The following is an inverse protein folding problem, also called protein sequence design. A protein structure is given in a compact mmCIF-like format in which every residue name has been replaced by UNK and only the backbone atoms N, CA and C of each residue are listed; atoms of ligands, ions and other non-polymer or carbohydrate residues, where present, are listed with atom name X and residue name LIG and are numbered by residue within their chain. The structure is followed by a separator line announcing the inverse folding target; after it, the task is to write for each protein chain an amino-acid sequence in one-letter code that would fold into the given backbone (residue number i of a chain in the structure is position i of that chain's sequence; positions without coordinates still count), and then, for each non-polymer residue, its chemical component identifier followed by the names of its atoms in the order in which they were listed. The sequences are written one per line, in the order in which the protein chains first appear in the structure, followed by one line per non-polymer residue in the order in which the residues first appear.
data_IF_159336278323
#
_entry.id   IF_159336278323
#
_cell.length_a   1.000
_cell.length_b   1.000
_cell.length_c   1.000
_cell.angle_alpha   90.00
_cell.angle_beta   90.00
_cell.angle_gamma   90.00
#
_symmetry.space_group_name_H-M   'P 1'
#
loop_
_entity.id
_entity.type
_entity.pdbx_description
1 polymer ?
#
# COMPACT_ATOMS: atom_id res chain seq x y z
N UNK A 1 -0.87 -9.22 18.82
CA UNK A 1 0.47 -8.70 17.81
C UNK A 1 0.26 -7.67 17.91
N UNK A 2 1.23 -6.86 18.28
CA UNK A 2 1.97 -5.03 18.71
C UNK A 2 2.14 -4.34 17.16
N UNK A 3 3.07 -3.36 16.88
CA UNK A 3 3.06 -2.73 15.61
C UNK A 3 3.64 -3.71 14.74
N UNK A 4 3.59 -3.79 13.57
CA UNK A 4 3.37 -4.70 12.46
C UNK A 4 4.42 -3.90 11.12
N UNK A 5 4.17 -2.85 10.99
CA UNK A 5 4.69 -1.86 10.10
C UNK A 5 4.92 -0.63 10.46
N UNK A 6 5.55 0.33 9.70
CA UNK A 6 5.84 1.74 9.68
C UNK A 6 6.66 2.46 8.48
N UNK A 7 5.96 3.64 8.08
CA UNK A 7 6.32 3.89 7.06
C UNK A 7 6.58 5.71 7.60
N UNK A 8 7.43 6.10 6.90
CA UNK A 8 8.29 7.74 7.27
C UNK A 8 7.45 8.34 5.93
N UNK A 9 7.19 9.81 6.50
CA UNK A 9 6.83 10.89 5.13
C UNK A 9 6.58 12.20 6.27
N UNK A 10 6.15 12.88 5.58
CA UNK A 10 6.25 14.62 5.66
C UNK A 10 4.04 14.73 6.30
N UNK A 11 3.62 14.31 7.16
CA UNK A 11 2.25 13.99 7.15
C UNK A 11 1.87 15.35 7.65
N UNK A 12 1.94 16.50 8.03
CA UNK A 12 1.55 17.18 8.49
C UNK A 12 2.44 19.00 7.64
N UNK A 13 3.51 18.76 6.89
CA UNK A 13 3.93 19.51 6.10
C UNK A 13 4.64 20.71 6.28
N UNK A 14 5.52 20.02 7.63
CA UNK A 14 6.51 21.02 7.84
C UNK A 14 7.74 20.95 7.58
N UNK A 15 8.03 19.94 6.55
CA UNK A 15 9.50 19.42 5.90
C UNK A 15 10.29 18.68 7.35
N UNK A 16 9.89 18.28 7.96
CA UNK A 16 10.04 16.83 8.83
C UNK A 16 9.59 15.39 8.79
N UNK A 17 10.57 14.91 9.02
CA UNK A 17 9.77 13.21 7.90
C UNK A 17 9.06 12.50 9.62
N UNK A 18 8.16 12.77 9.81
CA UNK A 18 7.28 11.97 10.59
C UNK A 18 7.34 10.32 10.27
N UNK A 19 6.54 9.58 11.46
CA UNK A 19 6.21 8.24 11.86
C UNK A 19 5.03 8.05 11.51
N UNK A 20 4.00 6.83 10.64
CA UNK A 20 2.98 6.23 10.44
C UNK A 20 3.03 4.80 10.96
N UNK A 21 2.65 4.17 12.38
CA UNK A 21 3.12 3.09 12.39
C UNK A 21 1.55 2.32 12.90
N UNK A 22 1.25 1.03 11.67
CA UNK A 22 0.22 0.42 11.78
C UNK A 22 0.15 -0.65 13.42
N UNK A 23 -0.63 -0.59 14.18
CA UNK A 23 -0.76 -1.62 15.22
C UNK A 23 -1.77 -2.56 15.06
N UNK A 24 -1.41 -3.98 15.39
CA UNK A 24 -2.97 -4.86 14.91
C UNK A 24 -3.50 -5.00 15.55
N UNK A 25 -3.13 -5.01 17.18
CA UNK A 25 -4.17 -5.36 18.20
C UNK A 25 -5.12 -4.54 18.41
N UNK A 26 -4.79 -3.59 18.58
CA UNK A 26 -5.55 -2.44 18.92
C UNK A 26 -6.52 -1.32 17.41
N UNK A 27 -6.27 -2.21 16.15
CA UNK A 27 -6.79 -1.47 15.31
C UNK A 27 -6.51 0.22 15.16
N UNK A 28 -4.89 0.78 15.55
CA UNK A 28 -4.63 2.06 15.40
C UNK A 28 -3.88 2.48 14.20
N UNK A 29 -3.51 3.16 13.75
CA UNK A 29 -2.13 4.06 13.24
C UNK A 29 -1.59 5.12 14.50
N UNK A 30 -0.39 3.91 14.96
CA UNK A 30 0.32 5.40 15.84
C UNK A 30 0.76 6.60 14.52
N UNK A 31 0.48 7.70 14.91
CA UNK A 31 1.40 9.21 14.32
C UNK A 31 2.03 9.64 15.29
N UNK A 32 3.56 9.80 15.44
CA UNK A 32 4.44 10.83 15.55
C UNK A 32 4.89 11.64 15.11
N UNK A 33 4.70 12.93 15.15
CA UNK A 33 5.09 13.79 14.69
C UNK A 33 6.24 14.76 14.75
N UNK A 34 7.64 15.24 14.06
CA UNK A 34 8.91 15.05 14.28
C UNK A 34 8.68 16.62 14.70
N UNK A 35 9.80 17.19 15.70
CA UNK A 35 9.99 18.32 15.65
C UNK A 35 11.37 18.95 14.95
N UNK A 36 11.78 17.94 14.07
CA UNK A 36 12.83 18.23 13.28
C UNK A 36 14.47 17.94 13.98
N UNK A 37 14.42 17.54 15.35
CA UNK A 37 15.42 17.44 16.33
C UNK A 37 15.51 16.16 16.78
N UNK A 38 15.12 15.35 16.09
CA UNK A 38 15.20 14.04 16.35
C UNK A 38 13.96 13.45 18.40
N UNK A 39 13.47 14.11 18.01
CA UNK A 39 12.38 14.34 19.21
C UNK A 39 10.55 14.03 18.62
N UNK A 40 9.76 12.77 19.44
CA UNK A 40 8.60 13.53 18.68
C UNK A 40 7.29 14.08 19.34
N UNK A 41 6.59 14.79 18.36
CA UNK A 41 5.33 15.62 19.67
C UNK A 41 4.40 13.90 20.07
N UNK A 42 3.53 14.50 21.21
CA UNK A 42 2.98 13.05 21.58
C UNK A 42 2.33 12.26 20.80
N UNK A 43 2.25 11.11 21.18
CA UNK A 43 1.42 10.54 19.48
C UNK A 43 0.26 10.30 19.91
N UNK A 44 -0.18 10.33 18.38
CA UNK A 44 -1.77 10.35 18.07
C UNK A 44 -2.17 9.20 17.84
N UNK A 45 -3.70 8.76 18.21
CA UNK A 45 -3.82 7.32 17.58
C UNK A 45 -5.25 7.92 16.44
N UNK A 46 -4.58 7.23 15.37
CA UNK A 46 -6.09 7.00 14.64
C UNK A 46 -6.52 5.67 14.33
N UNK A 47 -7.62 5.62 14.95
CA UNK A 47 -8.43 4.38 14.60
C UNK A 47 -9.16 4.01 13.19
N UNK A 48 -8.88 2.46 13.01
CA UNK A 48 -9.33 1.99 11.79
C UNK A 48 -10.29 0.95 12.43
N UNK A 49 -10.84 0.29 10.69
CA UNK A 49 -12.16 -0.68 11.11
C UNK A 49 -11.77 -1.91 11.64
N UNK A 50 -10.65 -2.34 11.41
CA UNK A 50 -9.78 -3.76 11.24
C UNK A 50 -8.58 -4.12 11.46
N UNK A 51 -7.88 -5.02 11.62
CA UNK A 51 -6.43 -5.65 11.84
C UNK A 51 -5.42 -5.24 10.82
N UNK A 52 -4.88 -4.05 11.03
CA UNK A 52 -3.66 -3.90 9.82
C UNK A 52 -2.66 -4.80 9.78
N UNK A 53 -2.08 -5.28 8.56
CA UNK A 53 -1.10 -6.54 8.55
C UNK A 53 0.25 -5.36 7.86
N UNK A 54 -0.46 -4.81 7.04
CA UNK A 54 0.42 -3.95 5.94
C UNK A 54 0.25 -2.33 5.99
N UNK A 55 1.35 -1.64 5.97
CA UNK A 55 1.01 -0.21 5.85
C UNK A 55 1.74 0.62 4.73
N UNK A 56 1.55 1.43 4.00
CA UNK A 56 2.04 2.27 2.66
C UNK A 56 1.45 3.67 2.89
N UNK A 57 2.53 4.56 2.16
CA UNK A 57 2.29 5.88 2.36
C UNK A 57 2.73 6.42 0.69
N UNK A 58 2.23 7.24 0.44
CA UNK A 58 2.08 7.83 -0.54
C UNK A 58 0.84 8.97 -0.64
N UNK A 59 0.80 9.66 -2.39
CA UNK A 59 0.18 10.90 -2.33
C UNK A 59 -0.92 10.15 -3.52
N UNK A 60 -1.77 9.68 -3.02
CA UNK A 60 -3.16 8.97 -3.77
C UNK A 60 -4.29 9.19 -4.26
N UNK A 61 -4.14 10.71 -4.39
CA UNK A 61 -5.23 11.67 -4.59
C UNK A 61 -4.88 12.90 -5.31
N UNK A 62 -3.17 12.98 -5.16
CA UNK A 62 -2.81 14.11 -6.45
C UNK A 62 -2.88 15.69 -5.82
N UNK A 63 -3.08 15.41 -4.05
CA UNK A 63 -3.60 17.16 -3.37
C UNK A 63 -1.99 16.95 -2.74
N UNK A 64 -1.06 16.58 -2.77
CA UNK A 64 0.22 17.18 -2.29
C UNK A 64 0.22 16.58 -0.67
N UNK A 65 -0.35 15.89 -0.24
CA UNK A 65 -0.74 15.34 1.33
C UNK A 65 -0.53 14.19 1.02
N UNK A 66 0.46 13.75 1.95
CA UNK A 66 0.76 11.57 2.02
C UNK A 66 -0.45 11.38 2.55
N UNK A 67 -0.93 10.30 1.87
CA UNK A 67 -2.23 9.64 2.06
C UNK A 67 -1.97 8.27 2.92
N UNK A 68 -2.38 7.07 3.74
CA UNK A 68 -2.00 5.88 3.85
C UNK A 68 -2.63 4.63 3.03
N UNK A 69 -2.20 3.98 3.18
CA UNK A 69 -3.14 2.46 2.64
C UNK A 69 -2.77 1.25 3.42
N UNK A 70 -4.05 0.88 4.38
CA UNK A 70 -3.56 -0.75 5.02
C UNK A 70 -3.70 -1.84 4.40
N UNK A 71 -3.35 -2.94 4.63
CA UNK A 71 -4.24 -4.30 4.41
C UNK A 71 -4.85 -4.81 5.44
N UNK A 72 -5.94 -5.46 5.63
CA UNK A 72 -6.53 -5.95 6.42
C UNK A 72 -6.37 -7.99 5.79
N UNK A 73 -5.56 -8.23 6.37
CA UNK A 73 -5.07 -9.99 6.12
C UNK A 73 -6.65 -10.65 6.00
N UNK A 74 -7.10 -10.34 7.92
CA UNK A 74 -8.22 -10.98 7.93
C UNK A 74 -9.71 -10.92 7.55
N UNK A 75 -9.62 -9.86 6.75
CA UNK A 75 -10.98 -9.19 5.81
C UNK A 75 -11.09 -9.22 4.21
N UNK A 76 -9.53 -9.27 3.59
CA UNK A 76 -9.30 -9.68 2.55
C UNK A 76 -9.08 -8.01 1.92
N UNK A 77 -9.50 -7.10 2.91
CA UNK A 77 -9.45 -5.55 2.52
C UNK A 77 -8.06 -5.22 2.26
N UNK A 78 -8.22 -3.73 1.71
CA UNK A 78 -7.34 -2.61 1.76
C UNK A 78 -8.06 -1.36 2.28
N UNK A 79 -7.61 -0.41 3.12
CA UNK A 79 -7.92 0.83 3.67
C UNK A 79 -6.91 1.74 2.46
N UNK A 80 -7.57 2.89 2.02
CA UNK A 80 -7.11 3.86 2.07
C UNK A 80 -7.86 5.47 3.32
N UNK A 81 -6.52 5.74 3.54
CA UNK A 81 -6.81 7.14 4.43
C UNK A 81 -6.42 7.87 3.78
N UNK A 82 -6.99 9.39 3.43
CA UNK A 82 -6.86 10.47 2.64
C UNK A 82 -6.05 11.33 3.92
N UNK A 83 -5.21 12.24 3.72
CA UNK A 83 -4.37 13.05 4.27
C UNK A 83 -4.18 14.60 4.56
N UNK A 84 -4.85 15.43 5.41
CA UNK A 84 -4.87 16.80 5.34
C UNK A 84 -4.11 17.65 5.27
N UNK A 85 -3.04 16.78 5.64
CA UNK A 85 -1.60 17.75 5.07
C UNK A 85 -1.16 18.30 6.82
N UNK A 86 -2.38 17.76 7.95
CA UNK A 86 -1.87 18.47 8.99
C UNK A 86 -1.81 17.40 10.46
N UNK A 87 -1.42 16.36 10.07
CA UNK A 87 -1.65 15.21 10.48
C UNK A 87 -2.75 14.77 10.82
N UNK A 88 -3.84 14.83 10.34
CA UNK A 88 -4.90 14.24 10.26
C UNK A 88 -5.50 13.83 9.11
N UNK A 89 -6.41 12.70 9.05
CA UNK A 89 -6.82 11.98 8.28
C UNK A 89 -8.44 12.12 7.88
N UNK A 90 -8.87 11.78 6.91
CA UNK A 90 -10.41 11.49 6.32
C UNK A 90 -10.36 10.08 7.01
N UNK A 91 -11.87 9.62 7.12
CA UNK A 91 -12.29 7.73 7.35
C UNK A 91 -12.12 7.48 6.12
N UNK A 92 -11.62 6.33 6.83
CA UNK A 92 -11.06 5.65 5.71
C UNK A 92 -12.34 4.91 4.52
N UNK A 93 -11.92 4.17 3.66
CA UNK A 93 -12.62 3.71 2.49
C UNK A 93 -11.98 2.21 2.10
N UNK A 94 -12.65 1.65 2.46
CA UNK A 94 -12.10 0.31 1.97
C UNK A 94 -12.42 -0.19 0.46
N UNK A 95 -11.62 -1.30 0.08
CA UNK A 95 -11.58 -2.08 -1.31
C UNK A 95 -11.50 -2.99 -1.08
N UNK A 96 -12.18 -4.13 -1.69
CA UNK A 96 -12.48 -5.57 -1.75
C UNK A 96 -10.88 -6.12 -2.17
N UNK A 97 -10.28 -7.13 -1.88
CA UNK A 97 -9.15 -7.64 -2.65
C UNK A 97 -9.32 -8.93 -2.57
N UNK A 98 -8.26 -9.65 -2.93
CA UNK A 98 -7.71 -11.32 -2.71
C UNK A 98 -7.73 -11.58 -1.39
N UNK A 99 -7.70 -12.88 -1.25
CA UNK A 99 -7.30 -13.38 0.36
C UNK A 99 -6.25 -13.25 1.33
N UNK A 100 -6.55 -12.84 2.47
CA UNK A 100 -5.21 -12.78 3.14
C UNK A 100 -3.88 -11.80 2.16
N UNK A 101 -4.37 -10.57 2.36
CA UNK A 101 -3.31 -10.03 1.48
C UNK A 101 -2.07 -9.55 2.61
N UNK A 102 -0.90 -9.63 1.97
CA UNK A 102 0.32 -9.53 3.06
C UNK A 102 1.26 -8.77 2.57
N UNK A 103 1.15 -7.78 1.13
CA UNK A 103 2.29 -7.04 0.44
C UNK A 103 1.40 -6.11 -0.36
N UNK A 104 1.70 -4.58 -0.27
CA UNK A 104 1.52 -3.74 -1.33
C UNK A 104 2.19 -3.35 -1.30
N UNK A 105 2.76 -2.65 -3.24
CA UNK A 105 3.18 -1.68 -3.52
C UNK A 105 2.67 -0.54 -4.43
N UNK A 106 2.64 0.22 -4.76
CA UNK A 106 1.82 1.32 -5.31
C UNK A 106 3.29 2.09 -6.31
N UNK A 107 2.10 2.22 -7.60
CA UNK A 107 2.94 2.56 -8.81
C UNK A 107 1.91 3.06 -9.96
N UNK A 108 2.59 3.83 -10.65
CA UNK A 108 1.97 4.14 -12.42
C UNK A 108 2.48 2.48 -13.00
N UNK A 109 1.47 1.67 -13.06
CA UNK A 109 1.22 0.51 -13.60
C UNK A 109 0.97 0.50 -15.25
N UNK A 110 -0.27 1.70 -15.23
CA UNK A 110 -0.63 2.05 -16.83
C UNK A 110 -0.31 3.26 -17.11
N UNK A 111 0.26 3.65 -16.94
CA UNK A 111 0.94 5.21 -17.54
C UNK A 111 0.12 6.36 -17.86
N UNK A 112 -0.55 6.30 -16.72
CA UNK A 112 -1.90 7.20 -16.79
C UNK A 112 -1.80 8.85 -15.28
N UNK A 113 -0.38 8.84 -14.93
CA UNK A 113 0.38 9.17 -14.07
C UNK A 113 -0.72 9.41 -12.73
N UNK A 114 -1.47 8.28 -12.73
CA UNK A 114 -1.84 7.75 -10.77
C UNK A 114 -1.27 6.49 -10.57
N UNK A 115 -1.16 6.72 -9.22
CA UNK A 115 -0.98 6.00 -8.61
C UNK A 115 -2.09 4.19 -8.84
N UNK A 116 -1.36 3.38 -9.14
CA UNK A 116 -2.12 2.15 -9.06
C UNK A 116 -1.66 1.16 -7.77
N UNK A 117 -2.06 -0.13 -7.48
CA UNK A 117 -1.58 -0.57 -6.58
C UNK A 117 -1.74 -2.04 -7.01
N UNK A 118 -0.68 -2.74 -6.70
CA UNK A 118 -0.66 -3.88 -6.42
C UNK A 118 -0.33 -5.23 -4.94
N UNK A 119 -1.11 -5.60 -4.62
CA UNK A 119 -1.54 -6.47 -3.58
C UNK A 119 -1.17 -7.81 -4.22
N UNK A 120 -0.41 -8.39 -3.05
CA UNK A 120 -0.05 -9.90 -2.78
C UNK A 120 -0.99 -10.68 -1.97
N UNK A 121 -1.82 -11.51 -2.78
CA UNK A 121 -2.78 -12.44 -1.63
C UNK A 121 -1.97 -13.67 -1.48
N UNK A 122 -1.70 -14.24 -0.14
CA UNK A 122 -1.44 -15.11 0.24
C UNK A 122 -2.38 -16.29 0.14
N UNK A 123 -3.49 -16.20 0.88
CA UNK A 123 -4.36 -17.32 0.93
C UNK A 123 -5.37 -17.63 0.20
N UNK A 124 -4.97 -16.84 -1.76
CA UNK A 124 -5.73 -17.84 -2.71
C UNK A 124 -4.39 -17.54 -3.87
N UNK A 125 -3.22 -17.57 -3.34
CA UNK A 125 -2.14 -17.68 -4.64
C UNK A 125 -2.58 -16.63 -5.75
N UNK A 126 -2.84 -15.12 -5.38
CA UNK A 126 -3.03 -14.29 -5.98
C UNK A 126 -2.51 -12.96 -6.17
N UNK A 127 -2.47 -12.33 -7.19
CA UNK A 127 -2.06 -10.70 -6.98
C UNK A 127 -3.48 -10.31 -7.68
N UNK A 128 -3.65 -9.02 -6.33
CA UNK A 128 -4.63 -7.87 -6.90
C UNK A 128 -4.14 -6.70 -7.33
N UNK A 129 -4.38 -6.17 -9.03
CA UNK A 129 -4.12 -4.60 -9.39
C UNK A 129 -5.03 -4.02 -9.01
N UNK A 130 -5.21 -2.68 -8.47
CA UNK A 130 -6.29 -1.85 -8.79
C UNK A 130 -5.87 -0.50 -9.28
N UNK A 131 -6.61 -0.21 -10.44
CA UNK A 131 -5.98 1.13 -11.20
C UNK A 131 -6.64 2.45 -10.01
N UNK A 132 -5.75 3.44 -10.23
CA UNK A 132 -6.07 4.74 -9.80
C UNK A 132 -7.15 5.41 -10.31
N UNK A 133 -7.58 6.08 -9.69
CA UNK A 133 -8.40 7.30 -10.18
C UNK A 133 -7.84 9.09 -9.79
N UNK A 134 -6.80 8.66 -9.10
CA UNK A 134 -6.39 10.10 -8.63
C UNK A 134 -7.21 10.46 -7.69
N UNK A 135 -8.34 10.25 -7.15
CA UNK A 135 -8.78 11.36 -6.09
C UNK A 135 -9.22 10.26 -4.78
N UNK A 136 -7.99 9.04 -4.45
CA UNK A 136 -8.11 8.46 -3.38
C UNK A 136 -9.45 7.53 -3.99
N UNK A 137 -9.96 7.49 -4.74
CA UNK A 137 -10.26 5.83 -5.42
C UNK A 137 -9.48 4.74 -6.27
N UNK A 138 -10.27 3.51 -6.10
CA UNK A 138 -9.88 2.70 -7.38
C UNK A 138 -10.96 2.12 -7.86
N UNK A 139 -10.20 1.33 -9.00
CA UNK A 139 -10.99 0.86 -10.31
C UNK A 139 -11.06 -0.63 -9.37
N UNK A 140 -12.65 -1.27 -9.57
CA UNK A 140 -12.74 -2.94 -9.49
C UNK A 140 -11.08 -3.68 -9.67
N UNK A 141 -11.11 -4.55 -8.63
CA UNK A 141 -9.52 -5.52 -9.52
C UNK A 141 -9.56 -6.25 -10.28
N UNK A 142 -8.30 -6.56 -10.78
CA UNK A 142 -8.09 -7.22 -11.71
C UNK A 142 -7.22 -8.04 -10.99
N UNK A 143 -7.52 -9.61 -11.53
CA UNK A 143 -6.91 -10.71 -10.16
C UNK A 143 -6.04 -11.69 -11.13
N UNK A 144 -4.74 -12.29 -10.87
CA UNK A 144 -3.62 -12.61 -11.36
C UNK A 144 -3.13 -13.75 -10.62
N UNK A 145 -3.48 -14.93 -11.02
CA UNK A 145 -2.90 -16.50 -10.36
C UNK A 145 -1.46 -15.91 -10.36
N UNK A 146 -0.43 -16.36 -9.55
CA UNK A 146 0.78 -16.68 -9.10
C UNK A 146 1.03 -17.71 -8.95
N UNK A 147 2.19 -18.32 -8.03
CA UNK A 147 2.88 -18.95 -7.40
C UNK A 147 2.24 -19.29 -6.15
N UNK A 148 2.82 -20.71 -5.36
CA UNK A 148 2.17 -20.34 -4.00
C UNK A 148 2.61 -19.62 -3.19
N UNK A 149 1.88 -19.50 -2.16
CA UNK A 149 2.15 -18.57 -0.82
C UNK A 149 3.08 -16.96 -1.61
N UNK A 150 2.59 -15.97 -1.95
CA UNK A 150 3.00 -14.80 -2.73
C UNK A 150 3.13 -13.77 -1.28
N UNK A 151 4.22 -13.69 -0.76
CA UNK A 151 4.15 -12.45 -0.05
C UNK A 151 5.23 -11.51 -0.13
N UNK A 152 5.95 -11.29 -1.31
CA UNK A 152 6.72 -9.70 -1.48
C UNK A 152 6.34 -9.20 -3.11
N UNK A 153 6.42 -8.34 -3.05
CA UNK A 153 6.07 -7.57 -4.60
C UNK A 153 7.28 -6.61 -4.72
N UNK A 154 7.70 -6.30 -6.00
CA UNK A 154 8.57 -5.31 -6.50
C UNK A 154 8.14 -4.58 -7.52
N UNK A 155 8.28 -3.68 -8.20
CA UNK A 155 8.24 -2.48 -9.18
C UNK A 155 9.62 -2.62 -9.68
N UNK A 156 9.72 -2.35 -11.35
CA UNK A 156 10.99 -2.11 -11.92
C UNK A 156 10.48 -1.60 -13.34
N UNK A 157 12.12 -0.86 -13.96
CA UNK A 157 11.77 -1.65 -15.33
C UNK A 157 13.02 -2.35 -15.28
N UNK A 158 12.35 -3.48 -15.79
CA UNK A 158 13.47 -4.95 -15.57
C UNK A 158 13.71 -5.38 -16.86
N UNK A 159 13.23 -4.49 -18.08
CA UNK A 159 13.27 -5.40 -19.22
C UNK A 159 14.15 -3.67 -20.31
N UNK A 160 13.98 -2.82 -19.89
CA UNK A 160 14.71 -1.46 -20.32
C UNK A 160 13.36 -0.76 -21.18
N UNK A 161 12.64 -1.27 -21.26
CA UNK A 161 10.80 -0.42 -22.24
C UNK A 161 10.48 0.64 -21.55
N UNK A 162 10.76 0.92 -20.46
CA UNK A 162 10.03 2.22 -19.39
C UNK A 162 9.36 2.24 -19.05
N UNK A 163 8.71 0.80 -18.77
CA UNK A 163 7.62 0.44 -18.34
C UNK A 163 7.85 -0.19 -17.17
N UNK A 164 6.96 -0.22 -15.86
CA UNK A 164 7.47 -1.04 -14.76
C UNK A 164 7.03 -2.16 -15.27
N UNK A 165 7.96 -3.32 -14.55
CA UNK A 165 7.66 -4.38 -14.73
C UNK A 165 7.68 -4.70 -13.15
N UNK A 166 6.29 -5.91 -12.70
CA UNK A 166 6.06 -6.21 -11.88
C UNK A 166 6.90 -7.56 -11.37
N UNK A 167 7.56 -8.00 -10.20
CA UNK A 167 8.02 -9.03 -9.51
C UNK A 167 7.37 -9.44 -8.30
N UNK A 168 7.43 -11.13 -8.00
CA UNK A 168 6.14 -11.73 -7.36
C UNK A 168 7.03 -13.00 -6.57
N UNK A 169 7.70 -13.12 -4.89
CA UNK A 169 8.12 -13.57 -4.68
C UNK A 169 7.31 -14.81 -3.91
N UNK A 170 7.07 -15.69 -4.53
CA UNK A 170 6.43 -17.03 -4.19
C UNK A 170 7.11 -18.29 -3.09
N UNK A 171 7.01 -17.75 -2.14
CA UNK A 171 7.67 -19.00 -0.54
C UNK A 171 7.39 -20.26 -0.68
N UNK A 172 6.23 -20.68 -1.03
CA UNK A 172 5.75 -22.12 -1.27
C UNK A 172 6.16 -22.63 -2.52
N UNK A 173 5.74 -21.95 -3.83
CA UNK A 173 6.64 -22.37 -5.03
C UNK A 173 8.31 -22.53 -4.85
N UNK A 174 8.63 -21.70 -4.26
CA UNK A 174 10.49 -21.31 -4.26
C UNK A 174 10.95 -20.80 -5.70
N UNK A 175 9.67 -19.67 -6.05
CA UNK A 175 10.08 -18.66 -7.16
C UNK A 175 9.89 -17.93 -7.24
N UNK A 176 10.28 -17.22 -8.41
CA UNK A 176 10.12 -15.55 -8.41
C UNK A 176 9.52 -15.56 -9.71
N UNK A 177 8.56 -14.66 -9.58
CA UNK A 177 7.35 -14.86 -11.16
C UNK A 177 7.62 -13.29 -11.42
N UNK A 178 8.06 -12.73 -12.51
CA UNK A 178 8.41 -11.72 -13.14
C UNK A 178 6.96 -11.46 -14.03
N UNK A 179 6.43 -10.26 -14.34
CA UNK A 179 5.24 -10.16 -15.47
C UNK A 179 5.94 -8.71 -15.85
N UNK A 180 6.01 -8.99 -17.14
CA UNK A 180 6.29 -7.88 -18.13
C UNK A 180 5.27 -7.40 -18.80
N UNK A 181 5.32 -5.71 -18.20
CA UNK A 181 4.26 -4.70 -18.51
C UNK A 181 4.06 -4.11 -20.15
N UNK A 182 3.38 -5.08 -20.90
CA UNK A 182 3.30 -4.76 -22.05
C UNK A 182 2.32 -3.76 -22.90
N UNK A 183 2.45 -2.32 -22.94
CA UNK A 183 1.23 -1.65 -23.51
C UNK A 183 0.15 -1.15 -22.25
N UNK A 184 0.11 -1.17 -21.16
CA UNK A 184 -0.64 -1.11 -20.04
C UNK A 184 -1.21 -2.29 -19.60
N UNK A 185 -0.70 -3.40 -20.67
CA UNK A 185 -1.67 -4.64 -19.45
C UNK A 185 -0.12 -5.35 -18.75
N UNK A 186 -0.26 -6.00 -17.75
CA UNK A 186 0.38 -6.81 -17.25
C UNK A 186 -0.26 -8.20 -17.69
N UNK A 187 1.12 -8.99 -18.79
CA UNK A 187 0.70 -10.26 -19.45
C UNK A 187 1.81 -10.92 -18.61
N UNK A 188 0.89 -12.17 -18.23
CA UNK A 188 1.62 -13.38 -17.83
C UNK A 188 2.72 -13.79 -18.82
#
# INVERSE_FOLDING_TARGET
MGPIGAVSNNFNNDNNQDLAIANQDNRTISLLLDHGNGTFQSQLFIKVNNKPNVIISNDFNSDNNFDLILAYGENNMISILLGNGDGSFHSEKLNTVGKNPLSIISDDFNNDTKLDLVVANQGDNTISLLFGNGDGTFRTQIIYTVGNNPISLLSGDLNKDSRLDLTVVNTLSNNIMVFLNQCGLINL
#
